data_IF_459515397841
#
_entry.id   IF_459515397841
#
_cell.length_a   1.000
_cell.length_b   1.000
_cell.length_c   1.000
_cell.angle_alpha   90.00
_cell.angle_beta   90.00
_cell.angle_gamma   90.00
#
_symmetry.space_group_name_H-M   'P 1'
#
loop_
_entity.id
_entity.type
_entity.pdbx_description
1 polymer ?
#
# COMPACT_ATOMS: atom_id res chain seq x y z
N UNK A 1 -38.90 1.31 8.44
CA UNK A 1 -37.70 0.44 8.79
C UNK A 1 -36.40 0.13 8.18
N UNK A 2 -35.16 0.69 8.69
CA UNK A 2 -33.77 0.55 8.35
C UNK A 2 -33.04 -0.06 8.99
N UNK A 3 -32.41 -0.86 8.07
CA UNK A 3 -31.19 -2.29 8.90
C UNK A 3 -30.46 -1.81 9.30
N UNK A 4 -30.36 -1.41 10.11
CA UNK A 4 -28.66 -1.29 11.57
C UNK A 4 -28.10 -2.09 10.72
N UNK A 5 -27.14 -2.55 10.13
CA UNK A 5 -25.78 -3.44 9.75
C UNK A 5 -25.06 -2.41 10.57
N UNK A 6 -24.88 -2.80 11.62
CA UNK A 6 -23.84 -3.11 12.67
C UNK A 6 -22.60 -3.54 12.07
N UNK A 7 -21.63 -3.44 11.05
CA UNK A 7 -20.71 -4.40 11.02
C UNK A 7 -19.43 -3.87 11.88
N UNK A 8 -20.13 -4.70 12.63
CA UNK A 8 -18.42 -4.96 13.97
C UNK A 8 -17.33 -5.13 12.96
N UNK A 9 -15.97 -3.97 12.58
CA UNK A 9 -14.78 -4.07 12.24
C UNK A 9 -14.39 -3.80 13.44
N UNK A 10 -14.00 -5.33 13.63
CA UNK A 10 -13.16 -5.62 14.71
C UNK A 10 -11.94 -4.97 14.25
N UNK A 11 -10.90 -4.06 15.37
CA UNK A 11 -9.64 -3.71 14.23
C UNK A 11 -9.07 -4.92 13.85
N UNK A 12 -8.69 -5.46 14.50
CA UNK A 12 -8.12 -7.13 14.46
C UNK A 12 -8.49 -7.52 12.57
N UNK A 13 -9.59 -7.52 12.19
CA UNK A 13 -10.06 -7.71 11.17
C UNK A 13 -9.72 -6.82 10.05
N UNK A 14 -9.41 -5.56 10.31
CA UNK A 14 -9.04 -4.71 9.60
C UNK A 14 -7.66 -4.56 8.77
N UNK A 15 -6.51 -5.07 9.84
CA UNK A 15 -5.06 -5.31 9.57
C UNK A 15 -5.09 -6.95 8.96
N UNK A 16 -5.77 -7.61 9.05
CA UNK A 16 -5.94 -8.87 8.59
C UNK A 16 -6.56 -8.70 7.17
N UNK A 17 -7.46 -8.00 6.82
CA UNK A 17 -7.83 -8.11 5.07
C UNK A 17 -6.90 -7.73 4.57
N UNK A 18 -6.28 -6.38 5.42
CA UNK A 18 -4.90 -5.37 4.07
C UNK A 18 -3.87 -6.12 4.20
N UNK A 19 -3.48 -7.25 5.15
CA UNK A 19 -2.76 -8.29 5.30
C UNK A 19 -2.97 -9.18 4.00
N UNK A 20 -4.32 -9.83 4.37
CA UNK A 20 -4.70 -10.71 3.27
C UNK A 20 -4.84 -10.32 1.67
N UNK A 21 -4.82 -8.93 0.88
CA UNK A 21 -4.77 -8.68 0.28
C UNK A 21 -3.48 -8.17 -0.40
N UNK A 22 -2.73 -8.04 -0.10
CA UNK A 22 -1.23 -7.63 0.01
C UNK A 22 -0.51 -8.96 -0.31
N UNK A 23 -1.03 -9.87 0.44
CA UNK A 23 -0.64 -10.92 0.14
C UNK A 23 -0.96 -12.10 -1.17
N UNK A 24 -2.01 -11.73 -0.88
CA UNK A 24 -2.60 -12.31 -2.51
C UNK A 24 -1.93 -11.37 -3.94
N UNK A 25 -2.24 -10.26 -3.76
CA UNK A 25 -1.05 -9.71 -4.87
C UNK A 25 0.63 -10.31 -4.65
N UNK A 26 1.32 -10.56 -3.83
CA UNK A 26 2.65 -11.07 -3.48
C UNK A 26 2.72 -12.95 -4.30
N UNK A 27 1.99 -13.42 -3.88
CA UNK A 27 1.62 -15.06 -4.01
C UNK A 27 1.51 -15.30 -5.59
N UNK A 28 0.55 -14.40 -6.71
CA UNK A 28 1.06 -14.41 -8.01
C UNK A 28 1.89 -14.00 -9.16
N UNK A 29 3.52 -13.03 -8.18
CA UNK A 29 4.36 -13.10 -8.80
C UNK A 29 5.50 -14.23 -8.34
N UNK A 30 5.45 -15.09 -7.44
CA UNK A 30 6.67 -16.15 -7.24
C UNK A 30 6.39 -17.51 -7.66
N UNK A 31 5.55 -17.98 -8.88
CA UNK A 31 5.45 -18.93 -9.02
C UNK A 31 6.00 -19.25 -10.57
N UNK A 32 6.56 -18.06 -11.46
CA UNK A 32 7.35 -18.14 -12.42
C UNK A 32 8.74 -18.00 -12.48
N UNK A 33 9.87 -18.29 -10.83
CA UNK A 33 10.84 -17.46 -11.24
C UNK A 33 11.53 -19.13 -11.02
N UNK A 34 11.62 -19.80 -12.31
CA UNK A 34 12.58 -20.85 -12.68
C UNK A 34 14.05 -20.35 -13.51
N UNK A 35 14.86 -20.14 -12.51
CA UNK A 35 16.13 -20.11 -13.47
C UNK A 35 16.57 -21.44 -13.85
N UNK A 36 16.75 -21.56 -14.76
CA UNK A 36 17.52 -22.42 -15.60
C UNK A 36 18.94 -22.45 -15.62
N UNK A 37 19.88 -23.02 -14.48
CA UNK A 37 21.15 -23.48 -15.19
C UNK A 37 22.21 -22.64 -15.46
N UNK A 38 23.30 -22.39 -14.52
CA UNK A 38 24.30 -22.55 -14.18
C UNK A 38 25.27 -22.41 -15.56
N UNK A 39 26.49 -21.39 -15.76
CA UNK A 39 27.56 -21.32 -16.12
C UNK A 39 28.37 -20.51 -15.61
N UNK A 40 29.43 -21.17 -14.91
CA UNK A 40 30.46 -20.77 -14.00
C UNK A 40 31.35 -20.28 -15.04
N UNK A 41 32.02 -19.06 -14.98
CA UNK A 41 33.15 -19.15 -15.75
C UNK A 41 34.13 -17.65 -14.41
N UNK A 42 34.58 -18.31 -13.99
CA UNK A 42 35.90 -18.08 -13.13
C UNK A 42 36.89 -17.29 -14.17
N UNK A 43 36.90 -15.75 -14.11
CA UNK A 43 37.67 -14.92 -14.56
C UNK A 43 39.14 -14.52 -13.70
N UNK A 44 40.32 -14.32 -13.84
CA UNK A 44 40.99 -14.21 -12.40
C UNK A 44 41.48 -12.51 -11.80
N UNK A 45 41.15 -12.51 -11.10
CA UNK A 45 41.61 -11.48 -9.89
C UNK A 45 42.42 -10.86 -10.19
N UNK A 46 41.85 -9.34 -10.06
CA UNK A 46 43.18 -8.27 -10.38
C UNK A 46 42.76 -7.56 -9.16
N UNK A 47 43.93 -7.22 -8.03
CA UNK A 47 42.92 -6.37 -6.69
C UNK A 47 43.48 -5.11 -7.09
N UNK A 48 42.25 -4.33 -7.67
CA UNK A 48 41.98 -3.18 -7.18
C UNK A 48 41.37 -2.91 -6.19
N UNK A 49 42.45 -2.00 -5.04
CA UNK A 49 41.70 -1.33 -3.87
C UNK A 49 40.54 -0.69 -4.24
N UNK A 50 39.61 -0.69 -4.10
CA UNK A 50 38.31 0.23 -3.94
C UNK A 50 38.02 -0.21 -2.48
N UNK A 51 38.50 0.85 -2.30
CA UNK A 51 38.18 1.27 -0.91
C UNK A 51 35.97 1.50 -0.55
N UNK A 52 35.94 0.17 -0.27
CA UNK A 52 34.14 0.36 -0.39
C UNK A 52 33.75 0.34 0.65
N UNK A 53 33.64 1.85 0.71
CA UNK A 53 32.65 2.22 1.89
C UNK A 53 31.26 1.92 1.69
N UNK A 54 30.79 1.25 2.81
CA UNK A 54 29.17 0.59 2.38
C UNK A 54 28.56 1.77 2.88
N UNK A 55 28.62 2.65 2.14
CA UNK A 55 27.02 3.85 1.62
C UNK A 55 25.89 2.03 1.63
N UNK A 56 25.61 1.86 2.95
CA UNK A 56 24.24 1.46 3.11
C UNK A 56 23.39 1.91 2.47
N UNK A 57 22.47 2.37 1.59
CA UNK A 57 21.03 2.97 1.28
C UNK A 57 20.72 3.14 2.94
N UNK A 58 21.04 3.77 3.18
CA UNK A 58 20.02 4.96 4.94
C UNK A 58 18.40 4.48 3.77
N UNK A 59 17.60 3.49 4.24
CA UNK A 59 16.53 3.27 4.33
C UNK A 59 16.05 4.75 4.93
N UNK A 60 15.67 6.25 4.08
CA UNK A 60 15.21 7.06 4.91
C UNK A 60 13.76 6.70 5.15
N UNK A 61 13.30 5.88 6.33
CA UNK A 61 12.48 5.49 7.40
C UNK A 61 12.48 7.31 8.14
N UNK A 62 11.94 8.31 7.36
CA UNK A 62 11.48 9.58 7.79
C UNK A 62 10.98 9.70 8.94
N UNK A 63 11.46 9.18 10.12
CA UNK A 63 11.26 9.68 11.43
C UNK A 63 10.36 10.74 11.30
N UNK A 64 9.05 10.59 11.17
CA UNK A 64 7.99 11.21 11.29
C UNK A 64 7.29 10.67 12.39
N UNK A 65 7.32 11.72 13.45
CA UNK A 65 6.52 11.50 14.76
C UNK A 65 5.22 11.61 14.02
N UNK A 66 4.28 10.50 14.60
CA UNK A 66 2.97 10.68 14.93
C UNK A 66 2.45 11.74 15.32
N UNK A 67 2.71 12.25 16.13
CA UNK A 67 2.49 13.37 17.05
C UNK A 67 2.62 14.80 16.40
N UNK A 68 3.42 15.04 15.60
CA UNK A 68 3.56 16.06 14.44
C UNK A 68 2.84 16.22 13.27
N UNK A 69 1.98 14.90 12.91
CA UNK A 69 1.20 14.90 11.74
C UNK A 69 -0.02 15.44 11.82
N UNK A 70 -0.53 16.57 11.65
CA UNK A 70 -1.86 17.35 11.67
C UNK A 70 -2.94 16.47 11.66
N UNK A 71 -3.82 17.14 12.20
CA UNK A 71 -5.43 16.56 12.01
C UNK A 71 -5.95 16.85 11.18
N UNK A 72 -5.70 17.73 10.08
CA UNK A 72 -6.24 17.95 8.58
C UNK A 72 -5.34 16.74 7.87
N UNK A 73 -4.19 16.23 8.15
CA UNK A 73 -3.49 15.48 7.62
C UNK A 73 -4.39 14.15 7.49
N UNK A 74 -4.45 13.81 8.72
CA UNK A 74 -4.64 12.50 9.06
C UNK A 74 -6.20 12.62 8.72
N UNK A 75 -7.17 13.88 8.59
CA UNK A 75 -8.68 13.61 8.00
C UNK A 75 -8.56 13.47 6.21
N UNK A 76 -7.72 14.38 5.55
CA UNK A 76 -7.37 13.74 4.10
C UNK A 76 -6.68 12.70 3.55
N UNK A 77 -6.21 12.13 4.83
CA UNK A 77 -5.78 10.58 4.73
C UNK A 77 -6.94 9.33 4.79
N UNK A 78 -7.91 9.79 5.72
CA UNK A 78 -8.73 9.06 6.01
C UNK A 78 -9.76 9.24 4.95
N UNK A 79 -10.20 10.49 4.23
CA UNK A 79 -10.86 10.85 2.91
C UNK A 79 -10.46 9.90 1.84
N UNK A 80 -9.21 9.87 1.73
CA UNK A 80 -8.61 9.45 0.54
C UNK A 80 -8.38 8.23 0.19
N UNK A 81 -8.00 7.68 1.94
CA UNK A 81 -8.37 5.86 2.19
C UNK A 81 -9.38 5.17 1.61
N UNK A 82 -10.77 6.27 2.10
CA UNK A 82 -12.06 5.68 2.02
C UNK A 82 -12.68 5.80 0.51
N UNK A 83 -12.01 6.69 -0.21
CA UNK A 83 -12.40 6.89 -1.37
C UNK A 83 -11.84 5.52 -2.53
N UNK A 84 -10.15 5.34 -2.12
CA UNK A 84 -9.80 4.40 -2.64
C UNK A 84 -10.10 3.24 -2.75
N UNK A 85 -10.09 2.48 -1.56
CA UNK A 85 -11.41 1.47 -1.06
C UNK A 85 -12.52 1.35 -1.63
N UNK A 86 -13.40 2.69 -1.67
CA UNK A 86 -14.51 1.96 -2.77
C UNK A 86 -14.53 1.62 -4.07
N UNK A 87 -13.32 2.57 -4.45
CA UNK A 87 -12.84 1.91 -5.98
C UNK A 87 -12.42 0.77 -6.45
N UNK A 88 -11.31 0.05 -5.40
CA UNK A 88 -10.68 -1.23 -5.44
C UNK A 88 -12.73 -2.28 -5.36
N UNK A 89 -12.98 -2.12 -4.64
CA UNK A 89 -14.47 -3.07 -4.52
C UNK A 89 -15.34 -2.25 -5.67
N UNK A 90 -15.44 -1.41 -6.22
CA UNK A 90 -16.28 -1.68 -7.57
C UNK A 90 -15.57 -1.88 -8.66
N UNK A 91 -14.28 -1.99 -8.83
CA UNK A 91 -13.32 -2.19 -10.03
C UNK A 91 -13.08 -3.73 -9.79
N UNK A 92 -13.06 -4.15 -8.65
CA UNK A 92 -12.68 -5.78 -8.28
C UNK A 92 -13.31 -6.81 -9.18
N UNK A 93 -14.90 -6.76 -9.45
CA UNK A 93 -15.01 -7.05 -10.62
C UNK A 93 -14.97 -7.54 -12.28
N UNK A 94 -14.36 -6.30 -12.27
CA UNK A 94 -13.92 -5.96 -13.51
C UNK A 94 -12.43 -6.64 -13.82
N UNK A 95 -11.16 -6.79 -12.76
CA UNK A 95 -10.04 -7.54 -12.33
C UNK A 95 -10.42 -8.84 -12.93
N UNK A 96 -11.39 -9.18 -11.55
CA UNK A 96 -11.59 -10.68 -11.84
C UNK A 96 -12.14 -11.60 -13.00
N UNK A 97 -12.90 -10.52 -13.57
CA UNK A 97 -13.52 -10.62 -15.01
C UNK A 97 -12.75 -10.73 -16.07
N UNK A 98 -11.49 -10.23 -16.22
CA UNK A 98 -10.41 -10.09 -17.29
C UNK A 98 -10.04 -11.55 -17.81
N UNK A 99 -10.44 -11.88 -19.06
CA UNK A 99 -9.97 -13.38 -19.60
C UNK A 99 -8.83 -13.02 -19.86
N UNK A 100 -8.32 -11.97 -20.44
CA UNK A 100 -6.45 -12.00 -20.85
C UNK A 100 -5.99 -11.33 -20.06
N UNK A 101 -4.57 -11.60 -20.04
CA UNK A 101 -3.45 -10.29 -19.28
C UNK A 101 -3.68 -9.01 -19.43
N UNK A 102 -3.60 -8.69 -20.94
CA UNK A 102 -3.80 -7.41 -21.42
C UNK A 102 -5.20 -6.62 -20.76
N UNK A 103 -6.39 -7.34 -20.82
CA UNK A 103 -7.41 -6.71 -20.10
C UNK A 103 -7.00 -6.36 -18.77
N UNK A 104 -6.26 -7.75 -18.02
CA UNK A 104 -5.91 -7.12 -16.54
C UNK A 104 -5.30 -6.05 -16.05
N UNK A 105 -4.28 -6.04 -17.07
CA UNK A 105 -2.53 -4.92 -17.10
C UNK A 105 -3.88 -3.38 -17.32
N UNK A 106 -4.75 -3.62 -18.09
CA UNK A 106 -5.18 -2.32 -18.60
C UNK A 106 -6.10 -2.22 -17.42
N UNK A 107 -7.13 -2.55 -17.17
CA UNK A 107 -8.24 -2.28 -15.75
C UNK A 107 -6.47 -1.62 -14.57
N UNK A 108 -6.14 -2.76 -14.00
CA UNK A 108 -5.07 -2.20 -13.26
C UNK A 108 -4.17 -0.75 -13.51
N UNK A 109 -3.77 -0.53 -14.60
CA UNK A 109 -3.61 1.05 -14.86
C UNK A 109 -4.78 2.06 -14.81
N UNK A 110 -5.54 1.45 -14.96
CA UNK A 110 -6.80 2.20 -14.93
C UNK A 110 -7.54 2.63 -13.32
N UNK A 111 -6.91 1.67 -12.56
CA UNK A 111 -7.50 1.96 -11.19
C UNK A 111 -6.51 2.57 -10.55
N UNK A 112 -5.32 2.70 -10.52
CA UNK A 112 -4.38 3.32 -10.13
C UNK A 112 -3.94 4.76 -10.68
N UNK A 113 -4.69 5.19 -11.70
CA UNK A 113 -4.54 6.08 -12.56
C UNK A 113 -5.80 6.86 -11.22
N UNK A 114 -6.88 6.41 -10.92
CA UNK A 114 -7.98 6.80 -10.62
C UNK A 114 -7.85 7.07 -9.19
N UNK A 115 -7.04 5.69 -8.49
CA UNK A 115 -6.55 6.04 -6.95
C UNK A 115 -5.85 7.14 -6.89
N UNK A 116 -4.59 7.41 -7.69
CA UNK A 116 -3.76 8.82 -7.61
C UNK A 116 -4.74 10.06 -7.95
N UNK A 117 -5.45 9.99 -8.70
CA UNK A 117 -6.43 11.26 -8.63
C UNK A 117 -7.19 11.54 -7.68
N UNK A 118 -7.65 10.84 -6.95
CA UNK A 118 -8.53 10.48 -5.42
C UNK A 118 -7.42 11.28 -4.71
N UNK A 119 -5.96 10.62 -4.44
CA UNK A 119 -5.28 10.98 -3.59
C UNK A 119 -4.54 12.33 -3.57
N UNK A 120 -4.67 12.91 -4.72
CA UNK A 120 -3.92 14.43 -5.32
C UNK A 120 -5.56 15.35 -5.07
N UNK A 121 -6.47 14.82 -5.39
CA UNK A 121 -7.88 15.09 -4.95
C UNK A 121 -8.18 15.60 -3.39
N UNK A 122 -7.48 14.62 -2.65
CA UNK A 122 -7.56 14.39 -1.37
C UNK A 122 -6.50 16.00 -0.67
N UNK A 123 -5.67 16.55 -1.36
CA UNK A 123 -4.44 17.18 -1.10
C UNK A 123 -3.04 16.61 -0.63
N UNK A 124 -3.31 15.32 -1.12
CA UNK A 124 -1.86 14.57 -0.94
C UNK A 124 -0.86 14.28 -1.99
N UNK A 125 0.03 13.99 -1.46
CA UNK A 125 1.17 13.43 -2.88
C UNK A 125 0.87 11.47 -2.32
N UNK A 126 1.35 11.28 -3.73
CA UNK A 126 1.53 9.72 -3.29
C UNK A 126 2.45 8.97 -2.43
N UNK A 127 3.89 9.95 -2.13
CA UNK A 127 4.53 9.56 -1.58
C UNK A 127 4.28 9.87 0.19
N UNK A 128 3.25 10.93 0.43
CA UNK A 128 2.60 11.48 1.94
C UNK A 128 1.49 10.21 2.24
N UNK A 129 0.69 9.63 1.00
CA UNK A 129 -0.21 9.27 1.55
C UNK A 129 0.50 7.30 1.59
N UNK A 130 1.07 7.14 0.85
CA UNK A 130 1.68 5.63 1.35
C UNK A 130 2.74 6.34 2.50
N UNK A 131 3.48 6.45 3.07
CA UNK A 131 3.83 6.78 4.27
C UNK A 131 2.72 7.25 5.35
N UNK A 132 1.16 7.90 5.07
CA UNK A 132 0.71 7.59 6.53
C UNK A 132 0.15 6.32 6.06
N UNK A 133 -0.68 5.91 5.10
CA UNK A 133 -0.87 4.21 5.38
C UNK A 133 0.30 3.22 5.95
N UNK A 134 1.65 3.53 5.77
CA UNK A 134 2.72 2.87 6.43
C UNK A 134 2.75 3.16 7.98
N UNK A 135 2.61 4.61 8.61
CA UNK A 135 2.56 4.43 9.85
C UNK A 135 1.17 4.48 10.29
N UNK A 136 0.19 4.14 9.52
CA UNK A 136 -0.93 3.49 10.26
C UNK A 136 -1.19 2.35 10.58
N UNK A 137 0.07 1.59 10.15
CA UNK A 137 0.21 0.35 10.55
C UNK A 137 1.04 -0.27 11.48
N UNK A 138 2.36 0.64 11.41
CA UNK A 138 3.40 0.82 12.35
C UNK A 138 3.20 1.12 13.79
N UNK A 139 2.75 2.33 14.02
CA UNK A 139 2.83 2.96 14.97
C UNK A 139 1.22 3.00 15.52
N UNK A 140 0.81 2.69 16.63
CA UNK A 140 -0.43 2.31 17.35
C UNK A 140 -0.69 3.85 17.60
N UNK A 141 -0.43 4.90 17.93
CA UNK A 141 -0.88 6.16 18.59
C UNK A 141 -1.70 6.61 17.39
N UNK A 142 -0.66 6.76 16.30
CA UNK A 142 -1.72 7.11 14.77
C UNK A 142 -2.85 6.11 14.44
N UNK A 143 -2.47 4.95 14.13
CA UNK A 143 -3.65 3.93 13.62
C UNK A 143 -4.83 4.45 14.78
N UNK A 144 -4.82 4.66 16.08
CA UNK A 144 -5.83 5.02 17.08
C UNK A 144 -6.52 6.44 16.22
N UNK A 145 -5.79 7.44 16.29
CA UNK A 145 -6.16 8.85 15.49
C UNK A 145 -7.20 8.19 14.40
N UNK A 146 -6.15 7.80 13.34
CA UNK A 146 -6.97 7.30 12.02
C UNK A 146 -8.43 6.68 12.63
N UNK A 147 -8.46 5.27 13.45
CA UNK A 147 -9.68 4.46 13.63
C UNK A 147 -10.72 5.38 14.13
N UNK A 148 -10.10 6.43 14.74
CA UNK A 148 -11.41 7.89 15.80
C UNK A 148 -12.01 8.28 14.24
N UNK A 149 -11.11 8.83 13.72
CA UNK A 149 -11.56 9.62 12.52
C UNK A 149 -12.24 8.68 11.47
N UNK A 150 -12.58 7.61 11.29
CA UNK A 150 -12.63 6.96 10.14
C UNK A 150 -14.25 6.44 11.36
N UNK A 151 -14.57 5.77 12.74
CA UNK A 151 -15.22 6.16 12.53
C UNK A 151 -16.64 7.01 12.79
N UNK A 152 -16.16 8.18 13.25
CA UNK A 152 -16.24 9.78 12.53
C UNK A 152 -16.81 9.64 11.62
N UNK A 153 -16.52 9.90 10.75
CA UNK A 153 -16.94 9.59 9.16
C UNK A 153 -17.59 8.63 8.60
N UNK A 154 -18.00 7.35 9.44
CA UNK A 154 -19.03 6.54 9.07
C UNK A 154 -20.66 6.48 9.84
N UNK A 155 -20.65 7.80 10.73
CA UNK A 155 -21.35 7.99 11.65
C UNK A 155 -22.30 8.95 10.69
#
# INVERSE_FOLDING_TARGET
MPLSRSVKFSLNSWCARLLSLLVVAALFVAVWSSPAIAWAQSLPTTPISVELSPEQPASSHSNLDSNDIPSEKVNQFVHAFLQVLDLIERREGELQGAETESESLRVQREIETEALAIIATAGLTKTEYLQLLGLANTDSEFGERVAAQLQEANE
#
